data_IF_544514999228
#
_entry.id   IF_544514999228
#
_cell.length_a   1.000
_cell.length_b   1.000
_cell.length_c   1.000
_cell.angle_alpha   90.00
_cell.angle_beta   90.00
_cell.angle_gamma   90.00
#
_symmetry.space_group_name_H-M   'P 1'
#
loop_
_entity.id
_entity.type
_entity.pdbx_description
1 polymer ?
#
# COMPACT_ATOMS: atom_id res chain seq x y z
N UNK A 1 -3.68 -13.32 -18.94
CA UNK A 1 -3.25 -12.90 -18.06
C UNK A 1 -2.05 -12.73 -18.11
N UNK A 2 -1.00 -11.70 -17.99
CA UNK A 2 0.33 -11.40 -18.52
C UNK A 2 1.51 -11.34 -17.92
N UNK A 3 0.95 -11.62 -15.94
CA UNK A 3 1.76 -12.03 -15.18
C UNK A 3 1.33 -11.48 -13.57
N UNK A 4 2.45 -11.47 -13.21
CA UNK A 4 2.36 -11.27 -11.10
C UNK A 4 2.86 -10.16 -10.93
N UNK A 5 1.81 -9.19 -10.32
CA UNK A 5 2.57 -7.87 -9.86
C UNK A 5 2.31 -7.92 -8.30
N UNK A 6 3.35 -7.48 -7.20
CA UNK A 6 3.05 -7.31 -6.07
C UNK A 6 3.27 -5.52 -6.26
N UNK A 7 2.19 -5.01 -5.38
CA UNK A 7 2.42 -3.71 -4.71
C UNK A 7 2.30 -3.69 -3.12
N UNK A 8 3.15 -2.90 -2.67
CA UNK A 8 3.16 -2.75 -1.21
C UNK A 8 3.17 -1.02 -0.86
N UNK A 9 2.05 -0.72 0.06
CA UNK A 9 2.11 0.45 0.38
C UNK A 9 2.51 0.56 2.09
N UNK A 10 2.46 1.79 2.12
CA UNK A 10 2.99 1.65 4.01
C UNK A 10 1.87 2.38 4.11
N UNK A 11 1.78 1.87 5.42
CA UNK A 11 0.72 2.51 6.56
C UNK A 11 0.93 3.94 6.88
N UNK A 12 1.21 4.95 6.72
CA UNK A 12 1.33 6.05 7.34
C UNK A 12 0.65 7.05 7.19
N UNK A 13 -0.30 6.71 7.66
CA UNK A 13 -1.55 7.71 7.51
C UNK A 13 -2.91 7.74 6.72
N UNK A 14 -4.13 8.03 6.73
CA UNK A 14 -4.84 8.22 5.51
C UNK A 14 -4.21 8.76 4.47
N UNK A 15 -4.94 7.87 3.38
CA UNK A 15 -5.14 8.01 2.00
C UNK A 15 -5.59 9.47 1.69
N UNK A 16 -5.07 9.89 0.86
CA UNK A 16 -5.75 11.47 -0.02
C UNK A 16 -5.98 10.94 -1.71
N UNK A 17 -6.08 12.27 -1.65
CA UNK A 17 -6.40 12.39 -3.51
C UNK A 17 -5.46 11.99 -4.44
N UNK A 18 -3.93 12.58 -4.35
CA UNK A 18 -2.89 12.14 -4.89
C UNK A 18 -2.44 10.53 -4.71
N UNK A 19 -2.97 10.21 -3.37
CA UNK A 19 -2.98 8.52 -3.46
C UNK A 19 -3.54 7.80 -4.76
N UNK A 20 -4.18 8.31 -4.35
CA UNK A 20 -6.07 7.73 -5.74
C UNK A 20 -5.40 8.00 -6.81
N UNK A 21 -4.80 9.55 -7.24
CA UNK A 21 -4.59 9.77 -8.67
C UNK A 21 -3.12 9.16 -9.12
N UNK A 22 -2.45 8.67 -8.04
CA UNK A 22 -1.04 8.68 -8.62
C UNK A 22 -1.02 7.09 -8.81
N UNK A 23 -1.54 6.24 -7.32
CA UNK A 23 -1.18 4.35 -7.60
C UNK A 23 -2.63 3.96 -7.65
N UNK A 24 -3.46 4.46 -6.70
CA UNK A 24 -4.78 3.48 -6.48
C UNK A 24 -5.45 2.97 -7.68
N UNK A 25 -5.85 4.22 -8.66
CA UNK A 25 -6.78 4.30 -10.18
C UNK A 25 -5.70 3.20 -11.12
N UNK A 26 -4.62 3.03 -11.16
CA UNK A 26 -3.67 2.32 -11.92
C UNK A 26 -3.49 1.01 -11.34
N UNK A 27 -3.61 0.75 -9.77
CA UNK A 27 -4.14 -0.49 -9.16
C UNK A 27 -5.26 -1.06 -10.04
N UNK A 28 -6.27 -0.39 -9.78
CA UNK A 28 -7.29 -1.02 -10.17
C UNK A 28 -7.19 -1.61 -11.66
N UNK A 29 -6.79 -0.46 -12.63
CA UNK A 29 -6.95 -1.26 -14.09
C UNK A 29 -5.88 -2.12 -14.26
N UNK A 30 -4.84 -2.09 -13.63
CA UNK A 30 -3.88 -3.42 -13.73
C UNK A 30 -4.44 -4.89 -13.10
N UNK A 31 -5.49 -4.56 -12.51
CA UNK A 31 -6.86 -5.81 -12.30
C UNK A 31 -6.75 -6.69 -13.60
N UNK A 32 -7.10 -6.03 -14.24
CA UNK A 32 -7.87 -7.02 -15.65
C UNK A 32 -6.84 -7.86 -16.59
N UNK A 33 -5.63 -7.21 -16.38
CA UNK A 33 -4.64 -7.63 -17.14
C UNK A 33 -3.29 -8.74 -16.60
N UNK A 34 -3.13 -8.66 -14.85
CA UNK A 34 -2.49 -9.08 -14.42
C UNK A 34 -2.70 -10.08 -13.08
N UNK A 35 -2.17 -10.72 -12.39
CA UNK A 35 -2.44 -11.51 -11.18
C UNK A 35 -2.20 -10.25 -10.38
N UNK A 36 -2.85 -9.47 -9.41
CA UNK A 36 -2.31 -8.27 -7.96
C UNK A 36 -2.52 -9.16 -7.20
N UNK A 37 -0.94 -8.86 -6.04
CA UNK A 37 -0.92 -9.07 -5.20
C UNK A 37 -0.74 -7.33 -4.04
N UNK A 38 -1.53 -7.59 -3.66
CA UNK A 38 -1.67 -5.95 -2.39
C UNK A 38 -0.83 -6.25 -0.82
N UNK A 39 -0.14 -5.61 -0.88
CA UNK A 39 0.73 -5.51 0.92
C UNK A 39 0.50 -4.81 1.41
N UNK A 40 -0.59 -4.40 2.48
CA UNK A 40 0.52 -3.02 3.00
C UNK A 40 1.56 -3.55 4.05
N UNK A 41 3.21 -2.81 3.84
CA UNK A 41 3.88 -2.90 4.23
C UNK A 41 4.37 -2.56 5.80
N UNK A 42 3.80 -2.94 6.94
CA UNK A 42 3.54 -2.49 8.65
C UNK A 42 5.38 -2.36 8.76
N UNK A 43 6.02 -4.00 8.33
CA UNK A 43 7.30 -3.80 9.41
C UNK A 43 8.33 -3.32 8.35
N UNK A 44 8.02 -2.56 6.90
CA UNK A 44 8.79 -1.37 6.30
C UNK A 44 8.65 -0.24 7.20
N UNK A 45 6.99 0.44 7.38
CA UNK A 45 7.48 1.50 8.28
C UNK A 45 7.75 1.45 9.60
N UNK A 46 7.94 0.49 10.11
CA UNK A 46 8.84 0.24 11.29
C UNK A 46 10.45 0.74 11.64
N UNK A 47 11.08 0.85 10.19
CA UNK A 47 12.57 0.97 9.75
C UNK A 47 12.71 2.55 10.02
N UNK A 48 11.06 3.79 9.79
CA UNK A 48 11.14 4.62 10.39
C UNK A 48 10.08 5.25 11.19
N UNK A 49 9.48 4.53 11.77
CA UNK A 49 8.14 4.59 12.88
C UNK A 49 8.52 3.65 14.09
N UNK A 50 9.29 3.38 14.08
CA UNK A 50 10.29 2.50 15.62
C UNK A 50 9.99 2.99 16.96
N UNK A 51 9.43 4.58 16.79
CA UNK A 51 9.45 4.96 18.40
C UNK A 51 7.93 5.07 18.53
N UNK A 52 6.96 4.83 17.93
CA UNK A 52 5.29 5.09 17.42
C UNK A 52 4.66 4.28 17.14
N UNK A 53 4.91 3.15 17.39
CA UNK A 53 4.54 1.65 16.62
C UNK A 53 2.75 1.48 17.25
N UNK A 54 2.05 2.49 18.24
CA UNK A 54 0.80 3.20 17.74
C UNK A 54 0.07 3.52 16.56
N UNK A 55 0.86 4.11 15.93
CA UNK A 55 0.40 4.66 14.61
C UNK A 55 0.46 3.86 13.04
N UNK A 56 1.53 2.94 13.60
CA UNK A 56 1.44 1.57 12.77
C UNK A 56 0.46 1.04 12.65
N UNK A 57 0.07 0.80 14.05
CA UNK A 57 -0.97 -0.33 14.13
C UNK A 57 -2.24 0.69 14.17
N UNK A 58 -2.42 1.84 13.61
CA UNK A 58 -4.04 2.89 13.72
C UNK A 58 -3.87 2.63 12.37
N UNK A 59 -3.26 2.53 11.76
CA UNK A 59 -2.62 3.32 9.87
C UNK A 59 -2.57 1.44 8.94
N UNK A 60 -2.54 0.40 9.89
CA UNK A 60 -3.16 -1.02 9.06
C UNK A 60 -4.53 -1.60 9.30
N UNK A 61 -5.53 -0.85 10.08
CA UNK A 61 -6.74 -1.07 10.18
C UNK A 61 -7.35 -0.83 9.12
#
# INVERSE_FOLDING_TARGET
MAGIIFSGMRPTGKLHLGNYLGALENWVKLQEEYKCFFGVVDLHALTTGYAHTEEVKENIK
#
